data_IF_691707647640
#
_entry.id   IF_691707647640
#
_cell.length_a   1.000
_cell.length_b   1.000
_cell.length_c   1.000
_cell.angle_alpha   90.00
_cell.angle_beta   90.00
_cell.angle_gamma   90.00
#
_symmetry.space_group_name_H-M   'P 1'
#
loop_
_entity.id
_entity.type
_entity.pdbx_description
1 polymer ?
#
# COMPACT_ATOMS: atom_id res chain seq x y z
N UNK A 1 3.28 -18.52 -16.89
CA UNK A 1 2.02 -19.38 -16.48
C UNK A 1 2.46 -20.17 -15.85
N UNK A 2 3.41 -20.65 -15.45
CA UNK A 2 3.56 -22.10 -14.64
C UNK A 2 3.80 -21.85 -13.10
N UNK A 3 4.12 -20.65 -13.05
CA UNK A 3 4.89 -20.76 -11.71
C UNK A 3 3.45 -20.59 -10.69
N UNK A 4 2.47 -20.49 -10.65
CA UNK A 4 0.87 -20.63 -10.63
C UNK A 4 0.75 -21.86 -9.91
N UNK A 5 0.64 -22.94 -11.24
CA UNK A 5 0.71 -24.35 -11.10
C UNK A 5 1.26 -24.63 -10.03
N UNK A 6 3.01 -24.39 -9.98
CA UNK A 6 4.54 -24.98 -8.95
C UNK A 6 3.87 -24.52 -7.81
N UNK A 7 3.46 -23.47 -7.15
CA UNK A 7 2.87 -23.29 -6.16
C UNK A 7 2.02 -23.90 -5.23
N UNK A 8 0.98 -23.96 -6.37
CA UNK A 8 -0.56 -24.95 -5.98
C UNK A 8 0.08 -26.15 -5.54
N UNK A 9 1.31 -26.66 -6.41
CA UNK A 9 1.52 -28.38 -5.99
C UNK A 9 2.05 -28.12 -4.72
N UNK A 10 3.22 -27.29 -4.72
CA UNK A 10 3.97 -26.93 -3.66
C UNK A 10 3.19 -26.88 -2.25
N UNK A 11 1.73 -26.29 -2.51
CA UNK A 11 0.78 -26.65 -1.12
C UNK A 11 1.39 -26.12 -0.14
N UNK A 12 2.26 -25.53 0.39
CA UNK A 12 3.47 -24.87 0.97
C UNK A 12 2.43 -23.40 1.78
N UNK A 13 2.10 -22.93 1.44
CA UNK A 13 1.56 -21.45 1.92
C UNK A 13 0.32 -21.62 1.87
N UNK A 14 -0.46 -20.47 2.87
CA UNK A 14 -2.08 -20.24 2.74
C UNK A 14 -2.39 -18.91 2.28
N UNK A 15 -1.40 -17.94 2.05
CA UNK A 15 -1.61 -16.86 1.32
C UNK A 15 -0.30 -16.48 0.64
N UNK A 16 -0.02 -16.56 -0.56
CA UNK A 16 1.20 -16.00 -1.34
C UNK A 16 1.47 -14.84 -2.57
N UNK A 17 1.85 -13.83 -2.01
CA UNK A 17 2.16 -12.33 -2.64
C UNK A 17 3.31 -12.93 -3.77
N UNK A 18 3.66 -11.97 -4.61
CA UNK A 18 4.78 -11.59 -5.23
C UNK A 18 5.38 -10.68 -5.89
N UNK A 19 5.92 -9.93 -6.95
CA UNK A 19 6.73 -9.21 -7.59
C UNK A 19 5.22 -8.54 -8.62
N UNK A 20 4.68 -7.42 -8.66
CA UNK A 20 4.08 -6.10 -9.54
C UNK A 20 4.85 -4.91 -9.63
N UNK A 21 4.92 -4.86 -11.52
CA UNK A 21 5.92 -3.60 -12.08
C UNK A 21 4.58 -2.40 -12.64
N UNK A 22 5.11 -1.52 -12.18
CA UNK A 22 4.19 -0.59 -12.77
C UNK A 22 4.36 0.00 -14.33
N UNK A 23 2.80 -0.27 -15.13
CA UNK A 23 3.16 0.66 -16.49
C UNK A 23 2.29 1.39 -16.74
N UNK A 24 2.31 1.76 -17.77
CA UNK A 24 1.79 3.69 -17.38
C UNK A 24 1.39 3.71 -19.26
N UNK A 25 -0.09 3.69 -19.57
CA UNK A 25 -0.44 4.32 -20.32
C UNK A 25 -0.31 5.02 -21.13
N UNK A 26 -0.55 6.44 -20.37
CA UNK A 26 0.05 7.30 -21.36
C UNK A 26 1.18 8.16 -21.09
N UNK A 27 2.43 7.21 -20.79
CA UNK A 27 3.75 7.48 -19.96
C UNK A 27 3.79 8.20 -18.62
N UNK A 28 4.66 7.59 -17.70
CA UNK A 28 4.74 8.10 -16.34
C UNK A 28 4.90 10.15 -15.99
N UNK A 29 4.33 10.78 -15.80
CA UNK A 29 4.35 12.11 -15.29
C UNK A 29 5.87 12.34 -14.77
N UNK A 30 6.60 13.28 -14.68
CA UNK A 30 7.85 13.53 -14.67
C UNK A 30 8.05 13.18 -13.22
N UNK A 31 7.36 13.98 -12.58
CA UNK A 31 7.37 13.78 -10.60
C UNK A 31 6.77 12.93 -9.60
N UNK A 32 6.41 11.77 -10.33
CA UNK A 32 6.31 10.76 -9.97
C UNK A 32 7.90 9.78 -9.90
N UNK A 33 8.09 9.27 -9.07
CA UNK A 33 9.39 8.78 -8.95
C UNK A 33 9.20 6.93 -9.76
N UNK A 34 10.68 6.38 -10.11
CA UNK A 34 10.63 5.31 -10.78
C UNK A 34 10.01 3.88 -10.67
N UNK A 35 9.99 4.03 -9.19
CA UNK A 35 9.52 2.79 -8.29
C UNK A 35 8.14 2.93 -8.01
N UNK A 36 7.58 4.22 -8.69
CA UNK A 36 5.93 4.40 -8.30
C UNK A 36 5.00 2.97 -9.21
N UNK A 37 4.10 2.92 -7.89
CA UNK A 37 3.25 1.45 -8.43
C UNK A 37 4.04 0.12 -8.91
N UNK A 38 5.22 -0.08 -8.37
CA UNK A 38 6.32 -1.17 -8.54
C UNK A 38 6.56 -1.74 -6.94
N UNK A 39 6.04 -3.04 -6.93
CA UNK A 39 5.65 -3.64 -5.73
C UNK A 39 7.63 -3.73 -5.03
N UNK A 40 7.93 -3.45 -3.90
CA UNK A 40 8.95 -3.73 -3.45
C UNK A 40 9.76 -4.59 -3.06
N UNK A 41 10.90 -5.47 -3.44
CA UNK A 41 11.34 -6.69 -3.57
C UNK A 41 11.30 -7.29 -1.94
N UNK A 42 10.94 -8.31 -1.19
CA UNK A 42 10.96 -8.65 0.17
C UNK A 42 11.61 -9.29 0.51
N UNK A 43 12.34 -10.75 -0.35
CA UNK A 43 12.70 -11.80 -0.96
C UNK A 43 13.45 -12.26 -1.88
N UNK A 44 15.03 -12.66 -2.25
CA UNK A 44 15.56 -13.15 -3.76
C UNK A 44 14.83 -14.76 -3.65
N UNK A 45 14.18 -15.33 -2.85
CA UNK A 45 13.91 -16.69 -3.05
C UNK A 45 12.24 -16.87 -2.32
N UNK A 46 11.60 -18.08 -2.78
CA UNK A 46 10.35 -18.40 -2.21
C UNK A 46 10.85 -18.59 -0.82
N UNK A 47 10.22 -17.57 0.36
CA UNK A 47 9.95 -17.25 1.90
C UNK A 47 8.87 -17.15 2.51
N UNK A 48 8.77 -17.63 3.76
CA UNK A 48 7.58 -17.12 4.24
C UNK A 48 7.76 -15.67 4.87
N UNK A 49 6.71 -14.73 4.62
CA UNK A 49 6.74 -13.51 4.94
C UNK A 49 5.72 -13.01 5.83
N UNK A 50 5.76 -11.57 6.81
CA UNK A 50 4.75 -11.25 7.12
C UNK A 50 3.62 -11.26 6.45
N UNK A 51 2.31 -10.74 7.38
CA UNK A 51 1.09 -10.75 6.30
C UNK A 51 0.87 -9.72 5.67
N UNK A 52 1.52 -8.33 5.88
CA UNK A 52 1.24 -7.37 4.95
C UNK A 52 2.31 -6.95 3.63
N UNK A 53 3.34 -8.38 3.80
CA UNK A 53 4.11 -8.28 2.55
C UNK A 53 2.86 -8.75 1.51
N UNK A 54 2.27 -9.98 1.48
CA UNK A 54 1.53 -9.83 -0.04
C UNK A 54 0.44 -9.17 -0.52
N UNK A 55 0.46 -8.11 -1.30
CA UNK A 55 -0.44 -6.99 -1.69
C UNK A 55 -0.95 -6.62 -3.16
N UNK A 56 -1.93 -6.09 -3.11
CA UNK A 56 -1.97 -5.63 -4.82
C UNK A 56 -2.23 -6.93 -5.54
N UNK A 57 -2.22 -6.88 -6.86
CA UNK A 57 -2.69 -7.65 -8.04
C UNK A 57 -2.33 -8.81 -8.20
N UNK A 58 -1.37 -9.33 -7.27
CA UNK A 58 -0.14 -10.71 -7.69
C UNK A 58 -0.34 -11.11 -5.77
N UNK A 59 -1.61 -11.83 -5.75
CA UNK A 59 -1.55 -12.46 -4.45
C UNK A 59 -2.69 -13.76 -4.70
N UNK A 60 -2.26 -14.80 -4.17
CA UNK A 60 -3.07 -16.35 -3.85
C UNK A 60 -3.40 -16.45 -2.90
N UNK A 61 -4.38 -17.24 -2.77
CA UNK A 61 -5.22 -17.36 -1.39
C UNK A 61 -5.91 -18.42 -1.59
N UNK A 62 -5.23 -19.93 -0.38
CA UNK A 62 -5.88 -20.95 0.06
C UNK A 62 -7.52 -21.14 -0.03
N UNK A 63 -8.43 -21.54 -1.00
CA UNK A 63 -10.09 -21.65 -0.96
C UNK A 63 -10.53 -22.20 0.19
N UNK A 64 -10.04 -22.95 1.12
CA UNK A 64 -10.47 -23.34 2.11
C UNK A 64 -10.47 -22.05 3.57
N UNK A 65 -9.57 -21.22 3.48
CA UNK A 65 -8.95 -19.83 4.37
C UNK A 65 -10.18 -18.89 3.74
N UNK A 66 -10.58 -18.85 2.63
CA UNK A 66 -11.11 -17.97 2.28
C UNK A 66 -12.78 -18.26 2.55
N UNK A 67 -13.42 -19.42 2.82
CA UNK A 67 -14.38 -20.50 3.11
C UNK A 67 -14.65 -19.91 4.81
N UNK A 68 -13.35 -20.65 4.97
CA UNK A 68 -13.56 -20.45 6.73
C UNK A 68 -13.60 -19.28 7.25
N UNK A 69 -13.13 -17.94 7.11
CA UNK A 69 -12.88 -16.39 7.18
C UNK A 69 -14.00 -15.81 6.90
N UNK A 70 -14.68 -15.99 5.65
CA UNK A 70 -16.19 -15.60 5.17
C UNK A 70 -15.85 -14.01 4.15
N UNK A 71 -14.13 -14.62 3.60
CA UNK A 71 -13.67 -13.84 2.16
C UNK A 71 -13.19 -12.46 2.87
N UNK A 72 -13.09 -11.67 1.55
CA UNK A 72 -12.82 -10.61 1.65
C UNK A 72 -13.88 -9.37 2.86
N UNK A 73 -13.60 -9.05 3.61
CA UNK A 73 -14.59 -7.79 4.47
C UNK A 73 -15.08 -6.50 3.84
N UNK A 74 -16.22 -6.57 3.51
CA UNK A 74 -17.17 -5.31 2.32
C UNK A 74 -16.74 -3.87 3.06
N UNK A 75 -16.45 -4.09 4.29
CA UNK A 75 -15.40 -2.53 5.29
C UNK A 75 -14.51 -2.23 4.49
N UNK A 76 -13.64 -2.57 3.85
CA UNK A 76 -12.45 -1.96 3.34
C UNK A 76 -12.78 -1.65 1.77
N UNK A 77 -11.25 -1.41 1.12
CA UNK A 77 -11.55 -1.55 -0.28
C UNK A 77 -12.23 -0.02 -0.41
N UNK A 78 -11.71 -0.34 -2.26
CA UNK A 78 -12.73 0.51 -2.80
C UNK A 78 -14.13 0.93 -2.98
N UNK A 79 -14.66 1.79 -2.56
CA UNK A 79 -16.55 1.68 -2.82
C UNK A 79 -16.65 2.77 -3.89
N UNK A 80 -16.86 2.44 -5.15
CA UNK A 80 -17.49 3.17 -6.25
C UNK A 80 -16.48 3.99 -7.01
N UNK A 81 -16.65 5.76 -6.68
CA UNK A 81 -15.37 6.77 -6.71
C UNK A 81 -14.59 6.95 -5.68
N UNK A 82 -14.71 6.54 -4.33
CA UNK A 82 -14.04 6.37 -3.11
C UNK A 82 -12.53 5.54 -3.29
N UNK A 83 -11.51 6.39 -2.58
CA UNK A 83 -10.66 5.30 -2.30
C UNK A 83 -10.50 4.51 -1.13
N UNK A 84 -10.35 3.29 -1.13
CA UNK A 84 -10.26 2.43 0.04
C UNK A 84 -8.84 1.40 -0.44
N UNK A 85 -8.62 0.84 0.48
CA UNK A 85 -7.57 0.04 0.95
C UNK A 85 -7.77 -0.76 2.07
N UNK A 86 -6.95 -1.96 1.94
CA UNK A 86 -6.58 -2.68 3.04
C UNK A 86 -7.74 -4.10 3.18
N UNK A 87 -8.52 -4.30 2.10
CA UNK A 87 -9.06 -5.48 1.88
C UNK A 87 -8.56 -6.73 1.94
N UNK A 88 -7.36 -6.89 0.98
CA UNK A 88 -6.25 -7.97 1.13
C UNK A 88 -5.69 -8.41 2.60
N UNK A 89 -5.04 -7.07 2.81
CA UNK A 89 -4.24 -6.55 4.49
C UNK A 89 -4.99 -7.67 5.46
N UNK A 90 -6.35 -7.00 5.50
CA UNK A 90 -7.42 -7.54 6.64
C UNK A 90 -7.29 -8.74 6.81
N UNK A 91 -7.61 -9.55 5.52
CA UNK A 91 -7.35 -10.61 5.15
C UNK A 91 -6.52 -11.44 5.30
N UNK A 92 -5.94 -11.24 5.24
CA UNK A 92 -4.10 -11.97 5.52
C UNK A 92 -4.21 -11.71 6.64
N UNK A 93 -3.93 -10.60 7.62
CA UNK A 93 -4.06 -10.81 9.15
C UNK A 93 -4.84 -11.73 9.51
N UNK A 94 -6.04 -11.87 9.49
CA UNK A 94 -7.38 -12.81 9.83
C UNK A 94 -6.69 -13.92 10.03
N UNK A 95 -6.03 -14.58 8.41
CA UNK A 95 -5.57 -15.63 7.93
C UNK A 95 -4.27 -16.26 8.43
N UNK A 96 -3.26 -15.34 9.36
CA UNK A 96 -2.24 -15.43 10.23
C UNK A 96 -2.77 -15.68 11.20
N UNK A 97 -3.34 -15.19 11.87
CA UNK A 97 -4.13 -15.36 13.19
C UNK A 97 -4.93 -16.87 13.34
N UNK A 98 -5.66 -16.89 12.11
CA UNK A 98 -5.80 -18.16 11.96
C UNK A 98 -4.78 -19.64 11.85
N UNK A 99 -3.71 -19.26 12.07
CA UNK A 99 -2.27 -20.77 11.82
C UNK A 99 -2.00 -20.53 10.31
N UNK A 100 -2.54 -19.48 9.70
CA UNK A 100 -2.27 -19.93 8.23
C UNK A 100 -0.59 -19.25 7.78
N UNK A 101 0.25 -19.88 7.01
CA UNK A 101 1.48 -19.51 6.35
C UNK A 101 1.31 -18.57 5.38
N UNK A 102 1.94 -17.57 5.16
CA UNK A 102 1.99 -16.19 4.62
C UNK A 102 3.40 -16.59 3.50
N UNK A 103 3.33 -16.35 2.72
CA UNK A 103 4.75 -17.07 1.46
C UNK A 103 4.69 -15.20 0.68
N UNK A 104 6.02 -15.42 0.18
CA UNK A 104 6.34 -14.35 -1.33
C UNK A 104 7.13 -15.27 -1.67
N UNK A 105 6.76 -14.62 -2.64
CA UNK A 105 7.66 -15.29 -4.49
C UNK A 105 8.45 -14.60 -5.45
N UNK A 106 9.59 -13.91 -5.21
CA UNK A 106 10.26 -12.89 -6.48
C UNK A 106 9.44 -13.20 -7.68
N UNK A 107 9.64 -14.79 -8.15
CA UNK A 107 9.46 -15.20 -9.45
C UNK A 107 7.51 -15.34 -9.66
N UNK A 108 6.36 -15.39 -9.14
CA UNK A 108 5.56 -14.53 -8.72
C UNK A 108 5.10 -14.07 -9.53
N UNK A 109 5.41 -13.40 -10.56
CA UNK A 109 5.38 -11.62 -11.26
C UNK A 109 4.36 -11.22 -12.19
N UNK A 110 3.65 -9.94 -12.14
CA UNK A 110 2.85 -9.45 -13.03
C UNK A 110 3.51 -8.21 -13.59
N UNK A 111 2.87 -7.24 -14.86
CA UNK A 111 2.80 -6.03 -15.15
C UNK A 111 1.55 -5.30 -14.95
N UNK A 112 1.32 -4.55 -14.11
CA UNK A 112 -0.13 -3.92 -14.28
C UNK A 112 -0.42 -2.15 -14.73
N UNK A 113 -1.47 -2.00 -14.91
CA UNK A 113 -1.55 -0.20 -15.01
C UNK A 113 -1.77 0.13 -14.10
N UNK A 114 -0.64 1.68 -13.88
CA UNK A 114 -0.99 2.42 -12.92
C UNK A 114 -2.82 3.54 -13.40
N UNK A 115 -3.56 3.14 -12.62
CA UNK A 115 -5.10 4.31 -13.04
C UNK A 115 -3.94 5.54 -13.10
N UNK A 116 -4.32 6.23 -14.56
CA UNK A 116 -3.99 7.71 -14.52
C UNK A 116 -4.67 8.80 -13.77
N UNK A 117 -6.00 8.74 -13.15
CA UNK A 117 -6.74 8.87 -11.93
C UNK A 117 -6.10 8.98 -10.84
N UNK A 118 -5.16 8.53 -10.27
CA UNK A 118 -4.05 8.13 -9.08
C UNK A 118 -3.30 8.88 -9.66
N UNK A 119 -3.01 9.52 -9.97
CA UNK A 119 -1.53 9.85 -10.74
C UNK A 119 -1.41 11.78 -10.61
N UNK A 120 -2.64 11.96 -9.81
CA UNK A 120 -3.01 13.59 -9.54
C UNK A 120 -2.37 13.47 -8.19
N UNK A 121 -2.14 14.97 -7.76
CA UNK A 121 -1.19 14.96 -6.37
C UNK A 121 -2.60 14.96 -5.37
N UNK A 122 -3.61 15.32 -5.89
CA UNK A 122 -4.71 15.50 -4.57
C UNK A 122 -5.10 14.19 -4.48
N UNK A 123 -4.99 13.15 -5.51
CA UNK A 123 -5.96 11.99 -5.71
C UNK A 123 -4.55 11.43 -4.71
N UNK A 124 -3.33 10.95 -4.74
CA UNK A 124 -2.31 11.32 -3.81
C UNK A 124 -2.58 11.14 -2.53
N UNK A 125 -2.90 12.20 -2.16
CA UNK A 125 -3.18 12.47 -0.64
C UNK A 125 -4.48 11.59 -0.12
N UNK A 126 -5.27 11.93 -1.17
CA UNK A 126 -6.66 11.10 -0.39
C UNK A 126 -6.39 9.90 -0.51
N UNK A 127 -5.10 8.93 -1.10
CA UNK A 127 -4.86 7.66 -1.05
C UNK A 127 -4.48 7.32 -0.23
N UNK A 128 -3.62 8.20 0.38
CA UNK A 128 -2.52 8.30 1.78
C UNK A 128 -3.74 8.42 2.97
N UNK A 129 -5.17 9.32 2.81
CA UNK A 129 -6.18 9.33 4.11
C UNK A 129 -6.88 7.73 3.83
N UNK A 130 -7.27 6.79 2.59
CA UNK A 130 -7.96 5.51 2.64
C UNK A 130 -6.69 4.90 3.31
N UNK A 131 -5.66 5.08 3.11
CA UNK A 131 -4.97 3.94 3.71
C UNK A 131 -4.88 4.10 5.38
N UNK A 132 -3.86 4.58 5.95
CA UNK A 132 -4.79 5.61 7.20
C UNK A 132 -5.66 4.70 8.00
N UNK A 133 -6.98 5.04 7.14
CA UNK A 133 -8.50 4.25 7.03
C UNK A 133 -8.26 2.92 7.36
N UNK A 134 -7.58 2.42 6.43
CA UNK A 134 -7.74 1.07 6.18
C UNK A 134 -6.67 0.80 7.35
N UNK A 135 -5.56 1.07 8.09
CA UNK A 135 -4.86 0.48 8.84
C UNK A 135 -5.63 0.13 10.39
N UNK A 136 -6.70 0.26 10.53
CA UNK A 136 -7.45 0.36 11.88
C UNK A 136 -7.59 -0.88 12.33
N UNK A 137 -7.72 -2.14 11.58
CA UNK A 137 -7.92 -3.72 11.73
C UNK A 137 -6.56 -4.04 12.70
N UNK A 138 -5.93 -3.62 12.42
CA UNK A 138 -4.00 -4.20 12.99
C UNK A 138 -3.76 -3.00 14.18
N UNK A 139 -4.24 -1.98 13.92
CA UNK A 139 -3.71 -0.84 14.84
C UNK A 139 -4.11 -0.84 16.27
N UNK A 140 -4.12 -2.24 17.03
CA UNK A 140 -4.52 -1.57 18.34
C UNK A 140 -3.73 -0.70 19.60
N UNK A 141 -3.38 0.44 18.29
CA UNK A 141 -2.97 1.62 19.24
C UNK A 141 -3.99 2.58 19.98
N UNK A 142 -3.78 2.89 20.89
CA UNK A 142 -4.76 4.04 21.99
C UNK A 142 -4.62 5.12 21.09
N UNK A 143 -5.81 5.61 21.40
CA UNK A 143 -6.42 7.11 20.67
C UNK A 143 -5.19 7.74 20.92
N UNK A 144 -5.12 7.75 22.21
CA UNK A 144 -4.32 9.22 22.75
C UNK A 144 -2.84 9.23 21.56
N UNK A 145 -2.20 7.95 21.47
CA UNK A 145 -0.91 7.59 20.46
C UNK A 145 -1.25 7.94 19.30
N UNK A 146 -2.35 7.64 18.59
CA UNK A 146 -3.19 8.25 16.93
C UNK A 146 -2.83 9.99 17.23
N UNK A 147 -3.13 10.30 18.31
CA UNK A 147 -3.42 12.11 18.33
C UNK A 147 -2.12 12.30 18.57
N UNK A 148 -1.90 12.24 19.55
CA UNK A 148 -0.31 12.11 19.16
C UNK A 148 0.78 12.52 18.14
N UNK A 149 0.46 11.66 17.02
CA UNK A 149 0.92 11.61 16.11
C UNK A 149 0.62 12.07 14.69
N UNK A 150 -0.68 12.49 14.90
CA UNK A 150 -1.72 13.24 14.25
C UNK A 150 -0.97 15.05 14.47
N UNK A 151 -1.00 15.07 15.77
CA UNK A 151 -0.59 16.73 16.20
C UNK A 151 1.10 16.84 15.98
N UNK A 152 2.05 15.71 15.76
CA UNK A 152 3.45 15.78 15.38
C UNK A 152 3.12 15.77 14.07
N UNK A 153 2.58 15.21 13.15
CA UNK A 153 2.82 15.53 11.94
C UNK A 153 1.97 16.84 11.40
N UNK A 154 0.97 17.53 12.07
CA UNK A 154 0.46 18.51 12.13
C UNK A 154 1.48 19.48 12.36
N UNK A 155 2.72 19.43 13.34
CA UNK A 155 3.15 20.79 13.38
C UNK A 155 4.39 20.33 12.79
N UNK A 156 4.51 19.05 12.43
CA UNK A 156 6.12 19.44 11.26
C UNK A 156 5.88 19.41 9.79
N UNK A 157 4.48 19.77 9.46
CA UNK A 157 4.28 20.44 8.17
C UNK A 157 5.16 22.15 8.35
N UNK A 158 4.98 22.85 9.25
CA UNK A 158 5.39 23.89 9.90
C UNK A 158 6.77 24.14 10.28
N UNK A 159 7.30 23.13 10.94
CA UNK A 159 8.41 22.85 11.22
C UNK A 159 9.50 22.96 10.13
N UNK A 160 9.07 21.36 9.56
CA UNK A 160 10.36 21.01 8.60
C UNK A 160 9.49 20.84 7.13
N UNK A 161 8.15 20.63 6.58
CA UNK A 161 8.23 20.05 5.58
C UNK A 161 7.69 21.52 4.73
N UNK A 162 7.28 22.57 5.09
CA UNK A 162 7.00 23.56 4.15
C UNK A 162 8.12 24.04 3.89
N UNK A 163 8.88 24.75 5.00
CA UNK A 163 10.77 25.25 4.88
C UNK A 163 11.20 24.19 3.89
N UNK A 164 11.11 22.91 4.03
CA UNK A 164 12.10 22.21 3.33
C UNK A 164 11.65 22.42 1.75
N UNK A 165 10.04 22.10 1.80
CA UNK A 165 9.94 22.52 0.14
C UNK A 165 9.70 23.35 -0.47
N UNK A 166 9.69 24.96 0.02
CA UNK A 166 10.15 25.92 -0.51
C UNK A 166 11.74 25.85 -0.75
N UNK A 167 12.68 25.47 0.37
CA UNK A 167 14.44 25.61 -0.10
C UNK A 167 14.06 25.04 -1.12
N UNK A 168 13.73 23.56 -1.55
CA UNK A 168 13.25 22.56 -2.46
C UNK A 168 13.15 23.51 -3.81
N UNK A 169 11.98 24.24 -3.76
CA UNK A 169 11.75 24.71 -4.71
C UNK A 169 12.60 26.09 -5.12
N UNK A 170 13.13 27.06 -4.41
CA UNK A 170 14.22 28.16 -4.98
C UNK A 170 15.12 27.19 -5.17
N UNK A 171 15.96 26.27 -4.92
CA UNK A 171 17.12 25.81 -5.09
C UNK A 171 17.37 24.26 -5.54
N UNK A 172 16.18 23.73 -5.97
CA UNK A 172 16.24 22.39 -6.85
C UNK A 172 16.01 22.93 -7.97
N UNK A 173 16.72 22.87 -9.07
CA UNK A 173 16.32 22.99 -10.10
C UNK A 173 15.83 21.79 -11.30
N UNK A 174 14.24 22.31 -11.72
CA UNK A 174 12.81 21.33 -12.27
C UNK A 174 12.38 20.93 -10.84
N UNK A 175 12.32 21.19 -9.71
CA UNK A 175 11.48 20.87 -8.76
C UNK A 175 10.41 20.57 -9.29
N UNK A 176 9.12 19.62 -8.66
CA UNK A 176 8.13 19.63 -9.29
C UNK A 176 6.70 20.44 -8.34
N UNK A 177 5.98 20.75 -8.28
CA UNK A 177 5.07 20.96 -7.89
C UNK A 177 4.68 20.34 -7.13
N UNK A 178 3.84 19.18 -6.89
CA UNK A 178 3.32 18.09 -6.87
C UNK A 178 3.58 17.30 -6.15
N UNK A 179 5.57 16.82 -6.27
CA UNK A 179 6.04 16.25 -5.13
C UNK A 179 5.72 17.23 -3.49
N UNK A 180 5.82 18.29 -3.74
CA UNK A 180 6.00 19.21 -3.26
C UNK A 180 4.95 19.40 -1.79
N UNK A 181 3.47 19.43 -2.79
CA UNK A 181 1.96 18.98 -2.56
C UNK A 181 1.61 17.69 -1.50
N UNK A 182 2.33 16.75 -2.12
CA UNK A 182 2.63 15.21 -1.84
C UNK A 182 3.22 15.26 -0.63
N UNK A 183 4.25 15.69 -0.39
CA UNK A 183 5.39 15.88 0.68
C UNK A 183 4.55 16.62 1.94
N UNK A 184 4.23 17.57 1.81
CA UNK A 184 3.26 18.29 2.90
C UNK A 184 2.00 17.59 3.71
N UNK A 185 1.83 17.22 2.42
CA UNK A 185 0.25 17.06 3.04
C UNK A 185 -0.18 15.20 2.95
N UNK A 186 0.18 14.30 2.36
CA UNK A 186 0.75 13.29 2.46
C UNK A 186 0.54 12.66 3.99
N UNK A 187 1.51 12.75 4.90
CA UNK A 187 1.56 12.18 5.98
C UNK A 187 0.73 12.59 7.05
N UNK A 188 -0.17 13.86 6.81
CA UNK A 188 -0.57 14.27 7.85
C UNK A 188 -2.16 13.78 7.33
N UNK A 189 -2.74 13.34 5.87
CA UNK A 189 -3.54 12.71 5.34
C UNK A 189 -3.67 11.81 6.01
N UNK A 190 -2.54 11.15 6.02
CA UNK A 190 -2.59 9.25 6.67
C UNK A 190 -2.77 9.12 7.77
N UNK A 191 -2.41 10.42 8.72
CA UNK A 191 -2.94 10.29 10.28
C UNK A 191 -3.88 10.21 10.23
N UNK A 192 -4.84 11.30 9.54
CA UNK A 192 -6.30 11.56 9.68
C UNK A 192 -7.33 11.01 9.31
N UNK A 193 -6.66 10.25 8.54
CA UNK A 193 -7.70 8.97 8.33
C UNK A 193 -7.47 7.94 9.22
N UNK A 194 -6.55 7.55 10.38
CA UNK A 194 -6.35 6.81 11.50
C UNK A 194 -7.53 6.87 12.64
N UNK A 195 -8.57 7.92 12.77
CA UNK A 195 -9.37 9.05 13.48
C UNK A 195 -11.00 8.28 12.56
#
# INVERSE_FOLDING_TARGET
MDRVKELIQLNTFDCIGGMYYAKFKKGKPKWISEDYGTNKLFSTVLSECPYYIPHGCVVLYRKSFLTKLNGFSHKFGMKGKQFGYAEETELQFRIANAGGKIGFDPDLKIWHFVHEYRLTALNMIKLNFALGRGHRFDCDIRVLLRFKLLVFSFVGLFIKRIPEALFKFVFIKDYQWQRAIIYIFAPTSYHLGRF
#
